data_IF_225662292611
#
_entry.id   IF_225662292611
#
_cell.length_a   1.000
_cell.length_b   1.000
_cell.length_c   1.000
_cell.angle_alpha   90.00
_cell.angle_beta   90.00
_cell.angle_gamma   90.00
#
_symmetry.space_group_name_H-M   'P 1'
#
loop_
_entity.id
_entity.type
_entity.pdbx_description
1 polymer ?
#
# COMPACT_ATOMS: atom_id res chain seq x y z
N UNK A 1 0.57 7.78 -1.28
CA UNK A 1 0.53 7.66 -0.64
C UNK A 1 1.26 8.99 0.28
N UNK A 2 0.27 8.49 1.56
CA UNK A 2 0.62 9.61 2.86
C UNK A 2 1.67 9.46 3.33
N UNK A 3 2.83 9.82 3.69
CA UNK A 3 3.74 10.20 4.34
C UNK A 3 3.52 10.17 6.46
N UNK A 4 3.07 9.62 7.36
CA UNK A 4 3.19 9.70 8.40
C UNK A 4 3.89 9.10 9.56
N UNK A 5 3.80 9.44 10.54
CA UNK A 5 4.70 9.10 12.02
C UNK A 5 3.63 8.05 12.76
N UNK A 6 4.57 7.41 13.33
CA UNK A 6 3.68 7.24 14.56
C UNK A 6 4.15 7.64 16.08
N UNK A 7 4.06 7.59 17.21
CA UNK A 7 3.96 8.67 18.40
C UNK A 7 5.35 8.65 18.82
N UNK A 8 6.04 7.73 18.44
CA UNK A 8 7.72 7.46 18.67
C UNK A 8 8.74 7.92 17.46
N UNK A 9 8.00 8.62 16.34
CA UNK A 9 8.70 9.34 15.61
C UNK A 9 9.30 8.59 14.08
N UNK A 10 8.85 6.94 14.40
CA UNK A 10 8.97 6.07 12.90
C UNK A 10 8.04 6.47 11.67
N UNK A 11 8.68 6.67 10.60
CA UNK A 11 7.61 6.52 9.39
C UNK A 11 6.60 5.51 9.29
N UNK A 12 5.81 5.92 8.92
CA UNK A 12 4.56 4.56 8.29
C UNK A 12 4.21 5.28 7.15
N UNK A 13 3.31 4.45 6.53
CA UNK A 13 2.36 4.95 5.29
C UNK A 13 1.21 4.14 4.77
N UNK A 14 0.23 5.28 4.65
CA UNK A 14 -1.41 5.11 4.63
C UNK A 14 -0.94 5.33 2.97
N UNK A 15 -2.31 3.91 2.16
CA UNK A 15 -2.34 4.31 0.76
C UNK A 15 -3.69 4.30 0.28
N UNK A 16 -4.42 4.37 -0.39
CA UNK A 16 -5.44 3.94 -1.00
C UNK A 16 -5.38 3.81 -2.64
N UNK A 17 -5.48 2.62 -2.74
CA UNK A 17 -5.40 1.74 -4.10
C UNK A 17 -7.32 1.76 -4.84
N UNK A 18 -6.87 1.67 -6.08
CA UNK A 18 -7.96 0.63 -6.86
C UNK A 18 -8.05 -0.84 -7.30
N UNK A 19 -8.77 -1.49 -7.00
CA UNK A 19 -8.54 -3.31 -7.60
C UNK A 19 -8.49 -3.19 -9.02
N UNK A 20 -8.58 -4.49 -8.77
CA UNK A 20 -8.94 -4.88 -10.55
C UNK A 20 -10.53 -4.97 -10.73
N UNK A 21 -11.19 -4.98 -10.13
CA UNK A 21 -12.68 -4.39 -10.15
C UNK A 21 -13.09 -3.07 -10.15
N UNK A 22 -12.01 -2.26 -9.83
CA UNK A 22 -12.75 -0.65 -9.92
C UNK A 22 -12.93 -0.29 -8.11
N UNK A 23 -12.66 -1.29 -7.09
CA UNK A 23 -13.13 -1.18 -5.70
C UNK A 23 -12.03 0.01 -5.04
N UNK A 24 -12.15 0.76 -3.83
CA UNK A 24 -11.47 1.00 -3.33
C UNK A 24 -10.89 0.40 -1.85
N UNK A 25 -9.57 0.20 -2.22
CA UNK A 25 -8.62 -0.73 -1.45
C UNK A 25 -7.86 0.48 0.07
N UNK A 26 -8.06 0.31 0.70
CA UNK A 26 -7.02 1.06 1.84
C UNK A 26 -5.85 0.40 2.51
N UNK A 27 -5.09 0.54 2.79
CA UNK A 27 -3.87 -0.06 3.51
C UNK A 27 -3.21 0.82 4.29
N UNK A 28 -2.46 -0.07 4.98
CA UNK A 28 -1.54 0.92 6.34
C UNK A 28 -0.33 -0.18 6.60
N UNK A 29 0.93 0.21 6.15
CA UNK A 29 2.32 0.26 6.19
C UNK A 29 3.13 0.34 7.16
N UNK A 30 2.74 -0.30 8.51
CA UNK A 30 3.59 0.35 9.65
C UNK A 30 4.85 0.23 9.82
N UNK A 31 6.01 0.73 10.44
CA UNK A 31 7.57 0.96 10.33
C UNK A 31 8.13 -0.36 10.17
N UNK A 32 8.06 -1.43 10.17
CA UNK A 32 8.71 -2.54 10.22
C UNK A 32 8.75 -2.98 8.95
N UNK A 33 7.21 -2.78 8.45
CA UNK A 33 7.22 -2.97 6.64
C UNK A 33 7.26 -1.72 5.86
N UNK A 34 7.33 -0.66 6.48
CA UNK A 34 7.80 0.41 5.66
C UNK A 34 8.94 0.90 5.34
N UNK A 35 9.78 0.62 6.54
CA UNK A 35 11.09 0.62 6.45
C UNK A 35 11.94 -0.79 5.28
N UNK A 36 11.48 -1.48 5.00
CA UNK A 36 11.86 -3.07 4.72
C UNK A 36 11.39 -2.54 2.64
N UNK A 37 9.99 -2.46 2.60
CA UNK A 37 9.04 -2.23 1.70
C UNK A 37 8.76 -0.53 1.24
N UNK A 38 9.60 -0.12 0.35
CA UNK A 38 9.29 1.29 0.35
C UNK A 38 8.68 1.38 -1.38
N UNK A 39 7.02 2.60 -1.10
CA UNK A 39 6.56 2.79 -2.37
C UNK A 39 7.88 3.81 -3.45
N UNK A 40 7.46 3.32 -4.40
CA UNK A 40 8.45 4.13 -5.79
C UNK A 40 7.86 4.99 -6.08
N UNK A 41 6.41 5.14 -6.64
CA UNK A 41 5.90 6.33 -7.39
C UNK A 41 3.89 5.84 -7.28
N UNK A 42 3.91 6.55 -8.29
CA UNK A 42 2.52 6.39 -9.43
C UNK A 42 3.02 4.66 -10.25
N UNK A 43 2.32 3.12 -9.53
CA UNK A 43 2.79 2.21 -10.14
C UNK A 43 1.67 1.07 -9.98
N UNK A 44 1.59 0.24 -10.39
CA UNK A 44 0.65 -0.90 -9.68
C UNK A 44 1.44 -1.57 -8.84
N UNK A 45 0.59 -1.73 -8.09
CA UNK A 45 1.15 -2.86 -6.57
C UNK A 45 0.88 -4.08 -5.98
N UNK A 46 1.55 -4.84 -5.93
CA UNK A 46 1.46 -6.29 -5.57
C UNK A 46 1.61 -5.61 -3.82
N UNK A 47 0.05 -6.23 -2.91
CA UNK A 47 0.51 -5.93 -1.43
C UNK A 47 -0.78 -7.17 -0.93
N UNK A 48 0.24 -7.96 0.14
CA UNK A 48 0.02 -8.23 1.01
C UNK A 48 -0.24 -8.09 2.36
N UNK A 49 -1.69 -8.76 2.86
CA UNK A 49 -1.35 -8.18 4.40
C UNK A 49 -2.70 -8.87 5.06
N UNK A 50 -2.63 -8.43 6.17
CA UNK A 50 -4.09 -8.99 6.94
C UNK A 50 -5.04 -7.97 6.48
N UNK A 51 -6.55 -8.73 6.69
CA UNK A 51 -7.40 -7.57 6.43
C UNK A 51 -8.12 -7.36 7.69
N UNK A 52 -8.05 -6.06 8.39
CA UNK A 52 -8.50 -5.38 9.02
C UNK A 52 -9.80 -4.39 9.15
N UNK A 53 -10.69 -4.50 10.03
CA UNK A 53 -11.40 -3.97 10.28
C UNK A 53 -11.62 -2.44 11.49
N UNK A 54 -11.68 -1.33 11.01
CA UNK A 54 -11.28 -0.17 12.28
C UNK A 54 -12.47 0.92 11.96
N UNK A 55 -13.59 0.95 13.15
CA UNK A 55 -14.68 2.07 13.11
C UNK A 55 -15.32 1.56 11.93
N UNK A 56 -15.97 0.53 11.39
CA UNK A 56 -16.83 -0.06 9.96
C UNK A 56 -15.81 0.36 8.59
N UNK A 57 -14.47 0.88 8.87
CA UNK A 57 -13.68 0.58 7.40
C UNK A 57 -12.66 -0.37 7.58
N UNK A 58 -12.90 -1.11 5.94
CA UNK A 58 -11.82 -2.35 5.65
C UNK A 58 -10.37 -1.65 5.14
N UNK A 59 -9.46 -2.38 5.58
CA UNK A 59 -7.77 -1.94 5.25
C UNK A 59 -7.71 -3.49 5.10
N UNK A 60 -6.48 -3.10 4.41
CA UNK A 60 -4.67 -4.03 4.32
C UNK A 60 -3.64 -3.41 5.20
N UNK A 61 -4.09 -4.50 6.59
CA UNK A 61 -2.45 -3.74 6.73
C UNK A 61 -1.72 -5.03 6.19
N UNK A 62 -0.79 -4.04 5.58
CA UNK A 62 0.29 -4.43 4.66
C UNK A 62 1.59 -4.89 5.18
N UNK A 63 1.89 -6.05 4.97
CA UNK A 63 3.39 -7.08 5.26
C UNK A 63 4.24 -7.65 3.92
N UNK A 64 3.88 -6.89 2.56
CA UNK A 64 4.28 -6.98 1.36
C UNK A 64 4.08 -5.90 0.42
N UNK A 65 5.18 -5.39 -0.21
CA UNK A 65 4.81 -4.65 -0.94
C UNK A 65 5.75 -4.15 -1.67
N UNK A 66 5.48 -4.58 -3.64
CA UNK A 66 6.13 -5.20 -4.94
C UNK A 66 5.73 -3.98 -5.79
N UNK A 67 6.02 -3.28 -6.16
CA UNK A 67 5.90 -2.34 -7.28
C UNK A 67 6.26 -3.22 -8.95
N UNK A 68 4.62 -3.29 -9.75
CA UNK A 68 4.71 -4.21 -10.49
C UNK A 68 5.06 -3.17 -11.60
N UNK A 69 6.22 -3.50 -12.40
CA UNK A 69 6.52 -2.75 -14.18
C UNK A 69 4.82 -2.73 -14.59
N UNK A 70 4.20 -1.79 -14.96
CA UNK A 70 3.10 -1.84 -16.10
C UNK A 70 4.66 -2.03 -17.43
N UNK A 71 4.04 -3.47 -18.16
CA UNK A 71 4.37 -3.89 -19.33
C UNK A 71 2.88 -2.86 -20.12
N UNK A 72 4.14 -1.87 -20.27
CA UNK A 72 2.90 -1.23 -21.47
C UNK A 72 3.08 -2.13 -22.62
N UNK A 73 2.14 -2.55 -22.88
CA UNK A 73 1.72 -3.60 -24.70
C UNK A 73 2.97 -2.92 -25.36
N UNK A 74 3.81 -3.80 -25.45
CA UNK A 74 4.97 -3.74 -27.34
C UNK A 74 4.14 -3.22 -27.60
N UNK A 75 4.11 -2.02 -28.62
CA UNK A 75 3.30 -1.37 -29.67
C UNK A 75 1.84 -0.56 -29.68
N UNK A 76 2.72 0.38 -29.46
CA UNK A 76 1.69 1.74 -30.27
C UNK A 76 2.54 2.26 -31.20
#
# INVERSE_FOLDING_TARGET
RKVTYTIKGEVMFFGTFIDRNGEWVDTVHFPDVAKQYRFRGKACYRIRGKVTEEFGTWSIEAHYLEMIPMLLPKGI
#
